data_IF_106120033219
#
_entry.id   IF_106120033219
#
_cell.length_a   1.000
_cell.length_b   1.000
_cell.length_c   1.000
_cell.angle_alpha   90.00
_cell.angle_beta   90.00
_cell.angle_gamma   90.00
#
_symmetry.space_group_name_H-M   'P 1'
#
loop_
_entity.id
_entity.type
_entity.pdbx_description
1 polymer ?
#
# COMPACT_ATOMS: atom_id res chain seq x y z
N UNK A 1 -13.52 0.63 -39.03
CA UNK A 1 -12.87 -0.36 -39.10
C UNK A 1 -11.21 -0.67 -38.54
N UNK A 2 -10.52 -0.37 -39.34
CA UNK A 2 -8.90 0.28 -39.02
C UNK A 2 -8.84 0.48 -37.56
N UNK A 3 -9.35 1.61 -36.84
CA UNK A 3 -8.83 1.41 -35.54
C UNK A 3 -9.47 0.66 -34.71
N UNK A 4 -10.61 -0.23 -34.68
CA UNK A 4 -10.76 -1.43 -34.06
C UNK A 4 -9.75 -2.10 -34.35
N UNK A 5 -9.93 -2.43 -35.23
CA UNK A 5 -8.93 -3.66 -35.27
C UNK A 5 -7.23 -3.30 -34.67
N UNK A 6 -6.88 -2.32 -35.21
CA UNK A 6 -5.57 -1.90 -34.23
C UNK A 6 -5.73 -2.01 -32.24
N UNK A 7 -7.10 -1.48 -32.22
CA UNK A 7 -7.11 -1.76 -30.67
C UNK A 7 -7.41 -3.24 -30.32
N UNK A 8 -8.13 -4.01 -31.06
CA UNK A 8 -8.02 -5.57 -30.87
C UNK A 8 -6.53 -6.10 -30.62
N UNK A 9 -5.61 -5.61 -31.68
CA UNK A 9 -4.37 -6.26 -31.74
C UNK A 9 -3.50 -5.60 -30.41
N UNK A 10 -3.61 -4.13 -29.92
CA UNK A 10 -3.25 -3.86 -28.81
C UNK A 10 -3.56 -4.48 -27.64
N UNK A 11 -4.93 -4.91 -27.84
CA UNK A 11 -5.68 -5.51 -26.43
C UNK A 11 -5.49 -7.01 -26.18
N UNK A 12 -5.02 -7.81 -27.20
CA UNK A 12 -4.54 -9.21 -27.79
C UNK A 12 -2.81 -9.37 -27.28
N UNK A 13 -1.68 -7.95 -27.25
CA UNK A 13 -0.64 -7.72 -27.00
C UNK A 13 -0.30 -7.69 -25.62
N UNK A 14 -1.08 -6.77 -25.26
CA UNK A 14 -1.18 -6.76 -23.63
C UNK A 14 -1.84 -8.21 -22.67
N UNK A 15 -2.40 -8.81 -23.06
CA UNK A 15 -2.57 -9.94 -22.63
C UNK A 15 -1.49 -11.09 -22.50
N UNK A 16 -0.81 -11.13 -23.86
CA UNK A 16 0.11 -12.04 -23.99
C UNK A 16 1.32 -11.78 -23.31
N UNK A 17 1.63 -10.49 -22.85
CA UNK A 17 2.47 -9.59 -22.34
C UNK A 17 2.43 -10.12 -20.77
N UNK A 18 1.02 -10.31 -20.28
CA UNK A 18 0.74 -10.30 -18.79
C UNK A 18 0.43 -12.01 -18.31
N UNK A 19 0.01 -12.73 -19.62
CA UNK A 19 0.11 -14.25 -19.15
C UNK A 19 1.60 -14.45 -19.51
N UNK A 20 2.57 -14.16 -20.26
CA UNK A 20 3.94 -14.24 -20.13
C UNK A 20 4.85 -13.91 -18.47
N UNK A 21 4.36 -12.89 -18.13
CA UNK A 21 5.21 -12.64 -16.93
C UNK A 21 4.56 -13.01 -15.51
N UNK A 22 3.14 -13.38 -15.83
CA UNK A 22 2.64 -14.55 -14.87
C UNK A 22 3.67 -16.12 -15.04
N UNK A 23 4.31 -16.31 -16.32
CA UNK A 23 4.40 -17.45 -16.45
C UNK A 23 5.87 -17.46 -15.97
N UNK A 24 6.60 -16.07 -15.56
CA UNK A 24 7.95 -15.56 -15.00
C UNK A 24 7.62 -16.01 -13.62
N UNK A 25 6.53 -15.17 -13.03
CA UNK A 25 6.68 -15.62 -11.61
C UNK A 25 7.03 -17.16 -11.28
N UNK A 26 6.09 -18.37 -11.59
CA UNK A 26 6.69 -19.46 -11.20
C UNK A 26 7.99 -19.69 -11.74
N UNK A 27 9.02 -19.68 -12.40
CA UNK A 27 10.69 -20.35 -12.67
C UNK A 27 11.14 -19.74 -11.30
N UNK A 28 10.67 -21.15 -10.72
CA UNK A 28 11.81 -21.43 -9.41
C UNK A 28 13.52 -21.13 -9.48
N UNK A 29 13.88 -19.74 -9.45
CA UNK A 29 15.55 -20.09 -9.21
C UNK A 29 16.05 -19.72 -8.17
N UNK A 30 16.83 -20.43 -7.60
CA UNK A 30 17.34 -20.47 -6.29
C UNK A 30 18.17 -19.16 -6.03
N UNK A 31 18.00 -18.27 -5.77
CA UNK A 31 18.15 -16.76 -5.42
C UNK A 31 18.09 -16.11 -3.82
N UNK A 32 18.84 -15.03 -3.96
CA UNK A 32 18.87 -14.70 -2.63
C UNK A 32 17.60 -13.53 -2.16
N UNK A 33 17.51 -13.62 -0.73
CA UNK A 33 16.64 -12.71 -0.61
C UNK A 33 15.99 -10.62 -1.30
N UNK A 34 17.60 -10.52 -1.38
CA UNK A 34 17.74 -9.52 -2.47
C UNK A 34 17.22 -9.43 -4.03
N UNK A 35 17.71 -10.75 -4.57
CA UNK A 35 17.19 -10.75 -5.71
C UNK A 35 16.07 -10.99 -5.86
N UNK A 36 15.09 -11.11 -5.23
CA UNK A 36 14.18 -11.72 -4.95
C UNK A 36 12.71 -10.65 -4.94
N UNK A 37 13.29 -9.57 -3.74
CA UNK A 37 13.49 -8.54 -3.81
C UNK A 37 13.14 -7.58 -5.16
N UNK A 38 14.45 -7.28 -5.80
CA UNK A 38 14.88 -7.05 -7.33
C UNK A 38 13.77 -7.54 -8.48
N UNK A 39 13.84 -8.35 -8.38
CA UNK A 39 12.31 -9.58 -9.30
C UNK A 39 11.40 -8.68 -8.97
N UNK A 40 10.67 -8.70 -7.83
CA UNK A 40 9.80 -8.68 -7.57
C UNK A 40 9.20 -6.90 -7.96
N UNK A 41 9.83 -6.15 -7.76
CA UNK A 41 10.17 -4.70 -8.34
C UNK A 41 10.04 -4.69 -9.60
N UNK A 42 11.00 -5.14 -9.97
CA UNK A 42 10.88 -5.29 -11.71
C UNK A 42 9.35 -6.23 -12.58
N UNK A 43 8.99 -6.94 -11.89
CA UNK A 43 7.79 -7.43 -12.08
C UNK A 43 6.76 -6.16 -11.96
N UNK A 44 6.78 -5.59 -10.74
CA UNK A 44 5.43 -4.41 -10.40
C UNK A 44 5.74 -3.37 -11.57
N UNK A 45 7.09 -2.74 -12.02
CA UNK A 45 7.49 -1.97 -12.96
C UNK A 45 6.56 -2.33 -14.05
N UNK A 46 7.33 -3.27 -14.83
CA UNK A 46 6.48 -4.21 -15.80
C UNK A 46 5.02 -4.12 -15.40
N UNK A 47 4.45 -4.50 -14.91
CA UNK A 47 2.65 -4.36 -14.88
C UNK A 47 2.35 -2.73 -14.99
N UNK A 48 2.83 -1.83 -13.90
CA UNK A 48 2.88 -0.99 -14.56
C UNK A 48 2.79 -0.24 -15.83
N UNK A 49 3.71 -0.55 -16.26
CA UNK A 49 4.09 -0.28 -17.74
C UNK A 49 2.89 -0.30 -18.87
N UNK A 50 2.07 -2.07 -18.63
CA UNK A 50 1.26 -2.21 -19.24
C UNK A 50 0.08 -1.80 -18.90
N UNK A 51 -0.05 -1.09 -17.46
CA UNK A 51 -1.62 -0.66 -17.22
C UNK A 51 -2.37 -1.16 -16.10
N UNK A 52 -1.94 -2.42 -15.99
CA UNK A 52 -2.00 -3.57 -14.70
C UNK A 52 -1.63 -2.71 -13.40
N UNK A 53 -2.34 -2.01 -13.01
CA UNK A 53 -1.89 -1.13 -11.61
C UNK A 53 -1.92 -1.74 -10.22
N UNK A 54 -3.15 -2.83 -10.14
CA UNK A 54 -3.07 -3.43 -9.23
C UNK A 54 -2.13 -4.52 -8.92
N UNK A 55 -2.16 -5.46 -10.03
CA UNK A 55 -1.33 -6.65 -10.36
C UNK A 55 0.24 -5.74 -9.86
N UNK A 56 0.61 -4.72 -10.22
CA UNK A 56 1.92 -3.57 -10.38
C UNK A 56 1.89 -3.63 -8.63
N UNK A 57 1.15 -3.24 -8.30
CA UNK A 57 0.71 -2.82 -6.77
C UNK A 57 1.16 -4.26 -5.89
N UNK A 58 0.38 -4.95 -6.43
CA UNK A 58 0.40 -6.50 -5.38
C UNK A 58 1.85 -7.01 -5.40
N UNK A 59 2.57 -7.10 -6.67
CA UNK A 59 4.07 -7.26 -6.63
C UNK A 59 5.12 -6.48 -5.82
N UNK A 60 4.62 -5.43 -5.96
CA UNK A 60 5.17 -4.31 -4.86
C UNK A 60 5.47 -4.24 -3.34
N UNK A 61 4.21 -4.50 -3.51
CA UNK A 61 4.01 -5.18 -1.39
C UNK A 61 4.70 -6.59 -1.74
N UNK A 62 4.46 -7.86 -2.32
CA UNK A 62 4.88 -9.04 -2.16
C UNK A 62 6.80 -8.46 -2.05
N UNK A 63 7.34 -7.13 -3.08
CA UNK A 63 8.33 -7.09 -2.85
C UNK A 63 8.96 -6.07 -1.13
N UNK A 64 8.28 -5.76 -0.73
CA UNK A 64 8.38 -5.11 0.56
C UNK A 64 8.19 -6.22 1.61
N UNK A 65 7.40 -6.76 2.01
CA UNK A 65 7.53 -8.34 2.49
C UNK A 65 8.94 -9.03 2.65
N UNK A 66 9.41 -8.96 1.54
CA UNK A 66 10.35 -10.04 1.21
C UNK A 66 11.74 -9.13 2.14
N UNK A 67 11.47 -7.83 2.38
CA UNK A 67 12.91 -7.33 2.68
C UNK A 67 12.62 -7.48 4.56
N UNK A 68 11.27 -8.45 4.94
CA UNK A 68 11.46 -8.70 6.53
C UNK A 68 10.74 -10.04 6.73
N UNK A 69 11.51 -10.51 5.74
CA UNK A 69 10.55 -12.50 5.69
C UNK A 69 11.56 -12.57 7.14
N UNK A 70 11.17 -14.15 7.99
CA UNK A 70 11.79 -14.48 8.64
C UNK A 70 13.02 -15.23 8.99
N UNK A 71 13.38 -15.39 7.28
CA UNK A 71 14.49 -15.93 6.25
C UNK A 71 15.54 -15.42 6.37
N UNK A 72 15.05 -13.69 6.12
CA UNK A 72 16.16 -12.75 6.21
C UNK A 72 17.27 -12.34 7.73
N UNK A 73 18.46 -12.53 7.48
CA UNK A 73 19.21 -12.60 8.22
C UNK A 73 19.08 -10.83 8.69
N UNK A 74 18.80 -9.90 8.13
CA UNK A 74 18.84 -8.42 8.03
C UNK A 74 17.78 -7.76 7.85
N UNK A 75 16.88 -7.71 8.78
CA UNK A 75 15.54 -6.95 8.54
C UNK A 75 15.25 -6.09 7.89
N UNK A 76 14.99 -5.31 6.76
CA UNK A 76 15.08 -3.69 6.26
C UNK A 76 13.71 -3.23 6.17
N UNK A 77 13.09 -2.60 7.68
CA UNK A 77 12.13 -2.12 7.66
C UNK A 77 11.43 -1.08 7.03
N UNK A 78 12.79 -0.18 6.88
CA UNK A 78 12.82 1.21 5.95
C UNK A 78 12.46 0.89 4.57
N UNK A 79 13.08 -0.36 3.69
CA UNK A 79 13.13 -0.47 2.43
C UNK A 79 11.44 -1.28 2.51
N UNK A 80 11.21 -1.65 3.88
CA UNK A 80 9.66 -2.08 3.26
C UNK A 80 8.55 -1.30 3.56
N UNK A 81 8.81 -0.72 4.05
CA UNK A 81 7.71 0.89 3.94
C UNK A 81 7.89 1.74 2.93
N UNK A 82 8.99 1.76 2.75
CA UNK A 82 8.95 2.79 1.51
C UNK A 82 8.09 1.78 0.57
N UNK A 83 8.81 0.56 -0.15
CA UNK A 83 7.96 -0.38 -1.17
C UNK A 83 6.29 -0.34 -1.05
N UNK A 84 6.22 -0.51 0.59
CA UNK A 84 4.96 -0.37 0.69
C UNK A 84 3.78 0.85 0.26
N UNK A 85 3.96 1.82 0.96
CA UNK A 85 3.68 3.00 0.34
C UNK A 85 3.55 3.28 -1.03
N UNK A 86 4.39 2.61 -2.38
CA UNK A 86 4.28 2.95 -3.45
C UNK A 86 4.00 1.64 -3.63
N UNK A 87 2.96 0.78 -2.98
CA UNK A 87 1.92 -0.09 -3.59
C UNK A 87 0.23 0.50 -3.41
N UNK A 88 0.26 1.54 -2.83
CA UNK A 88 -0.94 1.76 -2.18
C UNK A 88 -1.91 2.60 -3.07
N UNK A 89 -1.48 3.20 -3.99
CA UNK A 89 -2.10 4.03 -5.32
C UNK A 89 -3.24 2.82 -6.08
N UNK A 90 -2.32 1.53 -5.84
CA UNK A 90 -2.55 0.75 -6.65
C UNK A 90 -3.60 -0.54 -6.22
N UNK A 91 -3.92 -0.35 -4.72
CA UNK A 91 -5.03 -0.71 -4.00
C UNK A 91 -6.12 0.92 -4.07
N UNK A 92 -5.96 2.17 -4.28
CA UNK A 92 -6.86 2.97 -4.58
C UNK A 92 -7.02 3.61 -2.51
N UNK A 93 -5.79 3.66 -2.35
CA UNK A 93 -5.14 4.59 -0.94
C UNK A 93 -4.84 5.73 -1.74
N UNK A 94 -5.43 6.71 -1.32
CA UNK A 94 -4.77 8.25 -1.48
C UNK A 94 -5.10 8.89 -0.29
N UNK A 95 -4.10 9.90 0.09
CA UNK A 95 -3.76 10.39 1.30
C UNK A 95 -4.57 11.62 1.13
N UNK A 96 -4.20 12.25 -0.07
CA UNK A 96 -5.08 13.50 -0.33
C UNK A 96 -6.45 13.59 -0.69
N UNK A 97 -7.63 13.75 0.10
CA UNK A 97 -9.09 14.01 -0.23
C UNK A 97 -9.23 15.20 -1.44
N UNK A 98 -8.53 16.12 -1.90
CA UNK A 98 -8.93 16.63 -2.87
C UNK A 98 -8.57 15.46 -4.45
N UNK A 99 -7.74 14.43 -4.47
CA UNK A 99 -7.48 13.51 -5.07
C UNK A 99 -8.77 12.68 -4.99
N UNK A 100 -9.60 12.65 -4.26
CA UNK A 100 -10.43 11.61 -3.97
C UNK A 100 -11.63 12.06 -5.33
N UNK A 101 -11.18 11.04 -6.26
CA UNK A 101 -12.21 11.16 -7.61
C UNK A 101 -13.74 11.03 -7.02
N UNK A 102 -14.72 11.90 -7.34
CA UNK A 102 -16.09 12.17 -7.21
C UNK A 102 -16.46 11.18 -7.54
N UNK A 103 -16.36 9.79 -8.38
CA UNK A 103 -16.88 8.21 -8.52
C UNK A 103 -16.52 7.38 -7.30
N UNK A 104 -17.17 6.72 -6.15
CA UNK A 104 -16.51 5.98 -5.92
C UNK A 104 -15.83 4.84 -6.11
N UNK A 105 -14.63 4.79 -6.31
CA UNK A 105 -13.70 4.01 -6.87
C UNK A 105 -13.17 2.77 -5.83
N UNK A 106 -14.09 1.89 -5.83
CA UNK A 106 -14.44 1.11 -4.46
C UNK A 106 -13.01 0.14 -5.15
N UNK A 107 -12.22 -0.25 -3.83
CA UNK A 107 -11.12 -0.70 -4.14
C UNK A 107 -11.82 -1.89 -2.67
N UNK A 108 -11.16 -3.41 -2.43
CA UNK A 108 -11.04 -4.02 -1.66
C UNK A 108 -11.01 -3.53 -0.42
N UNK A 109 -12.26 -3.35 0.34
CA UNK A 109 -12.03 -2.50 1.56
C UNK A 109 -11.05 -3.70 2.78
N UNK A 110 -11.10 -5.23 2.78
CA UNK A 110 -10.49 -5.98 3.14
C UNK A 110 -9.02 -5.74 3.03
N UNK A 111 -8.60 -5.87 1.58
CA UNK A 111 -7.63 -6.08 0.91
C UNK A 111 -6.63 -4.46 1.66
N UNK A 112 -7.58 -3.38 1.67
CA UNK A 112 -6.71 -1.78 1.71
C UNK A 112 -6.80 -1.82 3.26
N UNK A 113 -7.09 -2.70 4.33
CA UNK A 113 -7.13 -2.85 5.34
C UNK A 113 -5.95 -3.48 5.86
N UNK A 114 -5.53 -5.12 4.97
CA UNK A 114 -4.71 -5.65 5.30
C UNK A 114 -3.29 -4.99 5.15
N UNK A 115 -3.39 -3.86 3.81
CA UNK A 115 -2.14 -3.61 3.76
C UNK A 115 -1.64 -1.89 4.40
N UNK A 116 -3.06 -1.33 4.90
CA UNK A 116 -2.80 -0.33 5.68
C UNK A 116 -2.23 -0.68 7.31
N UNK A 117 -2.57 -2.06 8.07
CA UNK A 117 -2.03 -2.51 8.92
C UNK A 117 -0.76 -2.99 8.98
N UNK A 118 0.23 -3.72 7.57
CA UNK A 118 1.07 -4.06 7.49
C UNK A 118 2.03 -2.19 7.18
N UNK A 119 1.68 -1.36 6.84
CA UNK A 119 2.38 -0.47 6.60
C UNK A 119 2.56 0.45 8.07
N UNK A 120 1.26 0.16 9.22
CA UNK A 120 1.54 0.86 10.55
C UNK A 120 2.22 -0.50 11.10
N UNK A 121 2.15 -1.91 10.61
CA UNK A 121 3.13 -2.45 11.63
C UNK A 121 4.91 -2.15 11.10
N UNK A 122 5.09 -1.34 10.03
CA UNK A 122 6.18 -1.35 9.61
C UNK A 122 7.08 0.13 9.56
N UNK A 123 5.91 1.05 10.13
CA UNK A 123 5.96 2.61 10.95
C UNK A 123 6.67 2.16 12.19
N UNK A 124 6.07 1.54 13.10
CA UNK A 124 6.27 0.63 14.65
C UNK A 124 7.87 0.45 14.55
N UNK A 125 7.86 -0.63 13.55
CA UNK A 125 8.97 -1.17 13.60
C UNK A 125 10.54 -0.28 13.20
N UNK A 126 10.30 0.32 12.28
CA UNK A 126 11.33 1.60 11.92
C UNK A 126 11.30 2.82 13.44
N UNK A 127 10.65 2.47 14.30
CA UNK A 127 10.79 3.70 15.58
C UNK A 127 9.95 4.68 15.25
N UNK A 128 9.33 5.06 14.53
CA UNK A 128 8.82 6.24 13.63
C UNK A 128 7.21 6.27 13.97
N UNK A 129 6.94 6.40 15.58
CA UNK A 129 5.84 6.51 15.99
C UNK A 129 4.91 7.63 15.78
N UNK A 130 5.39 8.94 15.14
CA UNK A 130 4.24 10.01 14.02
C UNK A 130 3.80 9.34 13.37
N UNK A 131 4.69 8.09 12.18
CA UNK A 131 3.96 7.56 11.19
C UNK A 131 3.18 6.58 11.38
N UNK A 132 3.28 6.08 12.47
CA UNK A 132 2.01 4.77 12.61
C UNK A 132 0.70 5.87 13.39
N UNK A 133 0.98 6.64 14.20
CA UNK A 133 -0.27 7.05 14.42
C UNK A 133 -0.98 7.96 13.08
N UNK A 134 -0.09 8.55 12.09
CA UNK A 134 -1.12 9.22 10.98
C UNK A 134 -1.51 7.71 10.13
N UNK A 135 -0.96 7.07 9.79
CA UNK A 135 -1.16 5.63 9.15
C UNK A 135 -2.51 5.01 9.52
N UNK A 136 -2.61 4.61 11.25
CA UNK A 136 -3.83 4.01 12.03
C UNK A 136 -4.89 5.18 11.58
N UNK A 137 -4.99 6.31 11.86
CA UNK A 137 -5.66 7.79 11.80
C UNK A 137 -6.40 7.66 10.55
N UNK A 138 -5.40 7.71 9.28
CA UNK A 138 -5.72 7.08 7.82
C UNK A 138 -6.94 6.09 8.24
N UNK A 139 -6.39 4.81 8.02
CA UNK A 139 -6.95 3.96 8.43
C UNK A 139 -8.34 3.88 8.98
N UNK A 140 -8.52 4.51 9.64
CA UNK A 140 -9.99 4.82 10.46
C UNK A 140 -10.70 5.31 10.17
N UNK A 141 -10.53 6.81 9.39
CA UNK A 141 -10.90 7.45 8.53
C UNK A 141 -11.56 7.05 7.20
N UNK A 142 -10.39 6.32 6.68
CA UNK A 142 -11.31 5.74 5.34
C UNK A 142 -11.92 4.68 5.19
N UNK A 143 -11.82 3.84 6.21
CA UNK A 143 -12.42 2.07 6.04
C UNK A 143 -13.91 2.07 7.20
N UNK A 144 -13.58 3.16 7.91
CA UNK A 144 -14.54 3.69 8.96
C UNK A 144 -16.25 2.66 8.82
N UNK A 145 -16.51 2.79 7.77
CA UNK A 145 -18.00 2.37 7.11
C UNK A 145 -17.74 0.72 6.98
N UNK A 146 -16.62 0.31 7.00
CA UNK A 146 -16.31 -1.35 6.37
C UNK A 146 -15.47 -1.78 7.60
N UNK A 147 -15.42 -1.36 9.02
CA UNK A 147 -14.64 -2.20 9.26
C UNK A 147 -15.59 -2.20 10.46
N UNK A 148 -15.44 -4.02 11.47
CA UNK A 148 -16.37 -4.64 12.22
C UNK A 148 -15.95 -3.75 14.06
N UNK A 149 -17.22 -3.38 14.29
CA UNK A 149 -17.08 -3.30 15.87
C UNK A 149 -15.92 -3.65 16.72
N UNK A 150 -15.04 -5.06 16.90
CA UNK A 150 -14.24 -5.69 17.02
C UNK A 150 -12.89 -4.84 16.41
N UNK A 151 -12.73 -4.83 14.64
CA UNK A 151 -11.59 -3.91 14.18
C UNK A 151 -11.46 -2.25 14.92
N UNK A 152 -12.94 -1.54 14.67
CA UNK A 152 -12.67 -0.55 15.32
C UNK A 152 -11.78 -0.54 16.74
N UNK A 153 -12.72 -1.36 17.87
CA UNK A 153 -12.30 -0.84 18.72
C UNK A 153 -10.45 -1.41 19.08
N UNK A 154 -9.84 -2.31 18.34
CA UNK A 154 -8.99 -2.75 18.26
C UNK A 154 -7.81 -1.83 17.97
N UNK A 155 -8.54 -0.76 16.55
CA UNK A 155 -7.39 0.10 16.07
C UNK A 155 -7.65 1.04 17.15
N UNK A 156 -8.73 1.47 17.37
CA UNK A 156 -8.90 2.50 18.95
C UNK A 156 -7.81 2.61 19.65
N UNK A 157 -8.05 1.38 20.59
CA UNK A 157 -6.58 0.66 21.98
C UNK A 157 -5.60 1.43 20.78
N UNK A 158 -5.12 0.16 20.20
CA UNK A 158 -3.76 0.91 19.20
C UNK A 158 -3.63 2.40 19.45
N UNK A 159 -4.26 2.63 18.96
CA UNK A 159 -4.00 4.53 18.53
C UNK A 159 -3.58 5.21 19.92
N UNK A 160 -4.61 4.79 21.41
CA UNK A 160 -5.00 5.63 22.13
C UNK A 160 -3.50 5.10 22.70
N UNK A 161 -2.64 3.70 22.74
CA UNK A 161 -1.39 3.52 23.49
C UNK A 161 -0.50 4.46 22.35
N UNK A 162 -0.79 4.29 21.43
CA UNK A 162 0.49 5.19 20.41
C UNK A 162 0.29 6.80 20.87
N UNK A 163 -0.48 7.07 21.04
CA UNK A 163 -0.73 8.78 20.83
C UNK A 163 -0.55 9.22 22.57
N UNK A 164 -0.29 8.48 23.77
CA UNK A 164 0.16 8.10 24.67
C UNK A 164 1.52 8.26 24.95
N UNK A 165 2.52 7.86 24.06
CA UNK A 165 3.94 7.85 23.88
C UNK A 165 4.20 9.04 22.52
N UNK A 166 3.43 9.48 22.00
CA UNK A 166 3.92 10.34 21.09
C UNK A 166 2.26 11.44 20.16
N UNK A 167 2.62 12.19 20.80
CA UNK A 167 1.77 13.41 20.27
C UNK A 167 1.19 13.27 19.39
N UNK A 168 -0.14 13.54 18.85
CA UNK A 168 -0.59 13.57 17.43
C UNK A 168 -0.47 14.55 16.72
N UNK A 169 0.32 15.02 15.83
CA UNK A 169 0.71 16.23 14.81
C UNK A 169 -0.21 16.52 13.95
N UNK A 170 -0.63 17.56 13.93
CA UNK A 170 -1.41 18.42 12.95
C UNK A 170 -0.64 18.81 11.64
N UNK A 171 0.61 18.75 11.81
CA UNK A 171 1.30 19.47 10.73
C UNK A 171 1.54 18.01 9.50
N UNK A 172 1.82 18.75 8.13
CA UNK A 172 2.26 17.77 7.52
C UNK A 172 3.41 16.71 7.61
N UNK A 173 3.49 15.08 7.44
CA UNK A 173 4.71 15.18 8.06
C UNK A 173 5.77 14.84 6.38
N UNK A 174 6.95 15.38 6.61
CA UNK A 174 7.72 15.40 5.42
C UNK A 174 8.32 13.75 5.80
N UNK A 175 8.62 12.93 5.01
CA UNK A 175 9.14 11.32 4.71
C UNK A 175 10.75 11.82 3.84
N UNK A 176 11.74 11.02 4.35
CA UNK A 176 12.86 11.01 3.81
C UNK A 176 13.19 10.90 2.33
N UNK A 177 12.00 10.23 1.45
CA UNK A 177 11.84 10.36 0.19
C UNK A 177 11.63 11.79 -0.50
N UNK A 178 11.11 12.93 0.29
CA UNK A 178 10.47 13.78 -0.11
C UNK A 178 9.15 13.68 0.14
N UNK A 179 8.13 12.39 0.53
CA UNK A 179 6.99 12.48 0.17
C UNK A 179 6.29 13.00 1.47
N UNK A 180 5.34 14.08 1.03
CA UNK A 180 4.92 14.85 2.46
C UNK A 180 3.50 14.07 2.56
N UNK A 181 3.35 13.60 3.75
CA UNK A 181 1.82 13.29 4.38
C UNK A 181 0.67 13.98 4.59
N UNK A 182 -0.05 14.65 3.65
CA UNK A 182 -1.33 15.53 4.57
C UNK A 182 -2.03 15.23 6.21
N UNK A 183 -1.74 16.78 6.51
CA UNK A 183 -2.81 16.36 7.84
C UNK A 183 -4.41 15.86 7.59
N UNK A 184 -4.44 15.13 8.14
CA UNK A 184 -5.70 14.02 8.33
C UNK A 184 -6.95 14.75 9.26
N UNK A 185 -8.41 15.27 8.33
CA UNK A 185 -8.99 15.74 9.17
C UNK A 185 -10.16 14.58 9.60
N UNK A 186 -10.68 14.21 11.04
CA UNK A 186 -11.44 13.23 11.20
C UNK A 186 -12.82 13.46 11.51
N UNK A 187 -12.97 13.69 9.84
CA UNK A 187 -14.34 14.15 9.25
C UNK A 187 -15.59 13.00 9.73
N UNK A 188 -14.77 11.83 9.54
CA UNK A 188 -15.82 10.91 8.86
C UNK A 188 -16.11 9.70 10.25
N UNK A 189 -15.58 10.69 11.08
CA UNK A 189 -15.75 9.51 12.70
C UNK A 189 -17.08 10.69 13.10
N UNK A 190 -17.69 10.13 13.67
CA UNK A 190 -19.21 10.92 14.18
C UNK A 190 -18.71 11.60 15.83
N UNK A 191 -18.51 12.71 16.45
CA UNK A 191 -18.80 13.45 16.77
C UNK A 191 -19.56 12.92 18.12
N UNK A 192 -19.24 12.90 19.33
CA UNK A 192 -19.68 12.26 20.37
C UNK A 192 -20.07 14.21 20.70
N UNK A 193 -21.39 14.84 21.29
CA UNK A 193 -21.84 16.13 21.51
C UNK A 193 -21.44 15.65 23.39
#
# INVERSE_FOLDING_TARGET
LKPIKTFFIYLQNLLQAADFLQNVVYINIQSTDEDKIDRYCTLSQLYTQLGFLRKAAFFRRIAAMQCVTPQNPRPNWQQCYHLMMQSLEGYKLIFDIKDIPDVPTYGWPIVQYRVLNELIYSAKRMGNLPLAVRHSTFLLQTLHKYLSSQEKSEIVSSLESLTARCEGTTQALALDNGVILPPLPLTEIPHVR
#
